data_IF_827974643270
#
_entry.id   IF_827974643270
#
_cell.length_a   1.000
_cell.length_b   1.000
_cell.length_c   1.000
_cell.angle_alpha   90.00
_cell.angle_beta   90.00
_cell.angle_gamma   90.00
#
_symmetry.space_group_name_H-M   'P 1'
#
loop_
_entity.id
_entity.type
_entity.pdbx_description
1 polymer ?
#
# COMPACT_ATOMS: atom_id res chain seq x y z
N UNK A 1 21.76 16.98 7.88
CA UNK A 1 20.71 16.88 7.19
C UNK A 1 21.83 17.02 5.60
N UNK A 2 22.41 16.03 4.78
CA UNK A 2 22.85 16.47 4.07
C UNK A 2 22.18 16.20 2.99
N UNK A 3 21.79 17.12 1.83
CA UNK A 3 21.01 16.70 0.61
C UNK A 3 21.66 15.55 -0.18
N UNK A 4 21.41 14.43 -0.67
CA UNK A 4 21.40 13.76 -1.51
C UNK A 4 21.54 14.44 -2.40
N UNK A 5 22.57 15.02 -3.79
CA UNK A 5 22.58 15.42 -4.60
C UNK A 5 21.77 14.29 -5.64
N UNK A 6 21.13 14.08 -6.32
CA UNK A 6 20.43 13.24 -7.65
C UNK A 6 21.14 13.40 -8.54
N UNK A 7 22.73 12.90 -8.82
CA UNK A 7 23.32 13.26 -9.84
C UNK A 7 22.74 11.96 -10.81
N UNK A 8 22.04 12.30 -11.99
CA UNK A 8 22.44 11.74 -13.12
C UNK A 8 24.09 11.40 -13.63
N UNK A 9 23.72 9.86 -12.84
CA UNK A 9 25.64 9.50 -13.54
C UNK A 9 25.46 8.60 -14.81
N UNK A 10 26.29 9.35 -15.86
CA UNK A 10 25.47 8.91 -17.39
C UNK A 10 26.35 7.18 -17.07
N UNK A 11 25.45 6.54 -18.06
CA UNK A 11 25.18 5.16 -18.20
C UNK A 11 26.82 4.25 -18.50
N UNK A 12 27.31 4.56 -17.84
CA UNK A 12 28.89 3.22 -17.10
C UNK A 12 28.62 2.60 -15.93
N UNK A 13 29.44 1.35 -16.12
CA UNK A 13 29.47 0.10 -15.51
C UNK A 13 29.34 0.44 -14.09
N UNK A 14 28.06 0.75 -13.17
CA UNK A 14 28.07 0.90 -11.75
C UNK A 14 28.46 -0.21 -11.01
N UNK A 15 29.50 0.07 -10.72
CA UNK A 15 29.77 -1.41 -9.21
C UNK A 15 29.01 -1.39 -8.15
N UNK A 16 28.58 -0.28 -8.21
CA UNK A 16 27.09 -0.48 -7.25
C UNK A 16 25.48 0.13 -6.91
N UNK A 17 24.61 -0.16 -6.67
CA UNK A 17 23.40 -0.02 -6.46
C UNK A 17 23.10 0.92 -5.66
N UNK A 18 22.25 1.79 -7.27
CA UNK A 18 22.11 2.77 -6.16
C UNK A 18 20.60 2.86 -5.51
N UNK A 19 20.31 3.97 -4.70
CA UNK A 19 19.57 3.94 -3.69
C UNK A 19 18.15 4.24 -4.13
N UNK A 20 18.19 4.51 -5.02
CA UNK A 20 16.53 4.25 -5.82
C UNK A 20 16.34 2.93 -6.65
N UNK A 21 17.66 2.37 -6.90
CA UNK A 21 17.31 1.40 -7.79
C UNK A 21 17.23 1.22 -9.86
N UNK A 22 17.57 2.54 -9.80
CA UNK A 22 17.13 3.17 -11.29
C UNK A 22 17.89 2.24 -12.36
N UNK A 23 18.55 1.21 -12.31
CA UNK A 23 19.06 0.74 -13.21
C UNK A 23 19.30 -0.91 -12.73
N UNK A 24 18.64 -1.62 -12.06
CA UNK A 24 18.95 -2.90 -12.11
C UNK A 24 18.19 -3.75 -12.78
N UNK A 25 17.35 -3.46 -14.04
CA UNK A 25 17.19 -4.13 -15.28
C UNK A 25 16.85 -2.67 -16.46
N UNK A 26 17.26 -3.78 -17.39
CA UNK A 26 17.07 -2.81 -18.62
C UNK A 26 16.10 -2.24 -19.16
N UNK A 27 14.56 -2.46 -18.49
CA UNK A 27 13.35 -1.55 -18.20
C UNK A 27 13.39 -1.09 -17.02
N UNK A 28 14.01 0.42 -17.12
CA UNK A 28 14.09 1.39 -16.19
C UNK A 28 13.14 1.71 -15.10
N UNK A 29 11.84 0.80 -14.77
CA UNK A 29 10.40 0.96 -14.20
C UNK A 29 10.30 -0.34 -13.43
N UNK A 30 10.99 -1.36 -13.71
CA UNK A 30 10.34 -2.71 -13.01
C UNK A 30 10.13 -2.59 -11.34
N UNK A 31 11.06 -2.34 -10.88
CA UNK A 31 11.93 -2.11 -9.38
C UNK A 31 12.39 -1.36 -8.81
N UNK A 32 11.08 -0.24 -8.77
CA UNK A 32 12.01 0.81 -8.39
C UNK A 32 11.34 1.45 -6.78
N UNK A 33 11.86 2.19 -5.93
CA UNK A 33 11.19 2.63 -4.64
C UNK A 33 10.01 4.06 -5.27
N UNK A 34 8.83 4.19 -4.69
CA UNK A 34 7.98 4.88 -4.81
C UNK A 34 7.14 4.17 -6.40
N UNK A 35 7.28 3.16 -6.97
CA UNK A 35 5.98 2.93 -8.07
C UNK A 35 4.60 2.19 -7.09
N UNK A 36 3.62 1.89 -7.87
CA UNK A 36 2.79 1.59 -7.34
C UNK A 36 2.85 -0.31 -7.55
N UNK A 37 2.60 -0.68 -6.62
CA UNK A 37 2.73 -2.27 -6.27
C UNK A 37 2.07 -3.02 -7.42
N UNK A 38 3.24 -4.13 -8.06
CA UNK A 38 2.15 -4.66 -9.30
C UNK A 38 1.07 -5.26 -8.66
N UNK A 39 0.02 -5.92 -9.12
CA UNK A 39 -0.93 -6.51 -8.86
C UNK A 39 -0.71 -8.07 -9.31
N UNK A 40 -1.40 -9.10 -8.71
CA UNK A 40 -1.22 -10.72 -9.17
C UNK A 40 -2.37 -10.22 -9.43
N UNK A 41 -3.51 -10.12 -9.27
CA UNK A 41 -4.98 -10.49 -9.32
C UNK A 41 -5.74 -8.92 -9.80
N UNK A 42 -6.31 -9.14 -10.52
CA UNK A 42 -7.90 -7.97 -10.13
C UNK A 42 -8.31 -7.43 -9.52
N UNK A 43 -8.00 -5.95 -9.22
CA UNK A 43 -8.78 -5.44 -7.84
C UNK A 43 -10.04 -5.68 -7.89
N UNK A 44 -10.97 -6.35 -6.44
CA UNK A 44 -12.37 -6.52 -6.55
C UNK A 44 -12.38 -5.49 -5.79
N UNK A 45 -13.10 -3.83 -6.51
CA UNK A 45 -13.66 -2.65 -5.53
C UNK A 45 -15.69 -3.17 -5.78
N UNK A 46 -16.68 -2.77 -5.04
CA UNK A 46 -17.60 -2.27 -4.79
C UNK A 46 -18.52 -1.45 -6.63
N UNK A 47 -17.23 -0.47 -6.89
CA UNK A 47 -17.58 0.50 -8.16
C UNK A 47 -16.37 0.21 -9.18
N UNK A 48 -15.42 -0.60 -8.75
CA UNK A 48 -14.22 -0.76 -9.83
C UNK A 48 -13.16 0.31 -9.94
N UNK A 49 -13.61 0.77 -9.47
CA UNK A 49 -12.07 2.32 -8.99
C UNK A 49 -11.81 2.50 -8.25
N UNK A 50 -12.40 3.28 -6.45
CA UNK A 50 -12.14 3.49 -5.53
C UNK A 50 -12.71 3.26 -3.96
N UNK A 51 -13.52 2.33 -4.51
CA UNK A 51 -14.53 2.24 -3.16
C UNK A 51 -14.44 0.62 -2.45
N UNK A 52 -14.08 0.62 -0.94
CA UNK A 52 -13.85 -0.37 -0.55
C UNK A 52 -14.78 -1.51 -1.10
N UNK A 53 -14.88 -3.02 -0.32
CA UNK A 53 -15.56 -4.03 -1.15
C UNK A 53 -16.42 -4.15 -0.27
N UNK A 54 -17.95 -4.16 -1.27
CA UNK A 54 -19.11 -5.17 0.16
C UNK A 54 -18.89 -6.45 -0.15
N UNK A 55 -20.64 -7.32 0.30
CA UNK A 55 -20.45 -8.75 0.41
C UNK A 55 -21.00 -8.60 -0.81
N UNK A 56 -20.48 -10.13 -1.66
CA UNK A 56 -21.19 -9.81 -3.31
C UNK A 56 -22.45 -10.97 -2.66
N UNK A 57 -22.75 -11.92 -1.67
CA UNK A 57 -23.57 -12.51 -1.62
C UNK A 57 -24.82 -11.89 -0.41
N UNK A 58 -24.88 -10.92 0.46
CA UNK A 58 -25.42 -10.55 0.34
C UNK A 58 -25.92 -8.61 0.25
N UNK A 59 -24.94 -7.82 -0.44
CA UNK A 59 -24.91 -7.04 -0.75
C UNK A 59 -24.83 -5.80 0.29
N UNK A 60 -24.44 -6.50 1.20
CA UNK A 60 -24.12 -5.51 2.67
C UNK A 60 -22.85 -5.53 3.29
N UNK A 61 -22.52 -3.78 3.79
CA UNK A 61 -21.38 -3.68 4.29
C UNK A 61 -20.21 -5.13 4.53
N UNK A 62 -19.27 -4.99 4.93
CA UNK A 62 -18.16 -5.52 5.60
C UNK A 62 -18.61 -5.47 6.98
N UNK A 63 -18.85 -6.44 8.07
CA UNK A 63 -18.73 -6.02 9.03
C UNK A 63 -17.04 -5.44 9.32
N UNK A 64 -17.43 -4.69 10.73
CA UNK A 64 -16.26 -3.76 11.23
C UNK A 64 -15.40 -4.85 11.36
N UNK A 65 -14.08 -4.11 10.81
CA UNK A 65 -12.37 -4.66 11.22
C UNK A 65 -12.58 -5.15 13.17
N UNK A 66 -12.56 -4.08 13.89
CA UNK A 66 -12.83 -4.13 15.04
C UNK A 66 -13.15 -5.24 15.36
N UNK A 67 -15.23 -5.27 14.93
CA UNK A 67 -15.61 -6.54 15.56
C UNK A 67 -15.36 -8.13 15.49
N UNK A 68 -15.37 -8.32 13.75
CA UNK A 68 -14.02 -9.39 13.78
C UNK A 68 -12.41 -9.50 14.09
N UNK A 69 -11.67 -8.32 14.77
CA UNK A 69 -10.54 -8.62 15.69
C UNK A 69 -11.22 -9.68 16.84
N UNK A 70 -12.30 -8.34 17.56
CA UNK A 70 -12.36 -9.03 19.16
C UNK A 70 -13.44 -10.23 18.88
N UNK A 71 -14.29 -10.83 17.36
CA UNK A 71 -14.80 -12.23 17.79
C UNK A 71 -13.81 -13.12 17.19
N UNK A 72 -13.16 -13.36 16.33
CA UNK A 72 -12.05 -13.46 16.34
C UNK A 72 -10.68 -14.52 16.66
N UNK A 73 -10.22 -13.38 16.70
CA UNK A 73 -8.70 -13.63 17.39
C UNK A 73 -8.79 -12.60 19.29
N UNK A 74 -9.31 -14.20 19.74
CA UNK A 74 -8.54 -14.17 20.82
C UNK A 74 -7.18 -14.31 21.56
N UNK A 75 -7.38 -13.50 22.51
CA UNK A 75 -5.77 -13.06 23.10
C UNK A 75 -5.18 -14.29 24.12
N UNK A 76 -4.69 -15.25 23.67
CA UNK A 76 -3.91 -16.49 24.76
C UNK A 76 -2.09 -16.29 24.94
N UNK A 77 -2.25 -16.14 25.90
CA UNK A 77 -0.42 -16.49 26.73
C UNK A 77 0.09 -17.46 26.12
N UNK A 78 0.52 -18.08 24.96
CA UNK A 78 1.04 -19.33 23.92
C UNK A 78 2.61 -18.86 23.48
N UNK A 79 3.75 -18.95 24.86
CA UNK A 79 4.84 -19.17 24.11
C UNK A 79 5.77 -20.53 23.42
N UNK A 80 6.23 -19.56 22.61
CA UNK A 80 6.77 -20.90 21.09
C UNK A 80 8.41 -21.02 22.15
N UNK A 81 8.58 -22.37 22.17
CA UNK A 81 10.28 -22.64 23.39
C UNK A 81 11.23 -23.03 22.04
N UNK A 82 10.42 -23.37 20.23
CA UNK A 82 11.71 -23.41 19.89
C UNK A 82 12.10 -22.08 18.79
N UNK A 83 11.51 -21.39 18.93
CA UNK A 83 11.64 -20.25 18.25
C UNK A 83 11.96 -19.12 19.04
N UNK A 84 13.12 -18.00 18.79
CA UNK A 84 13.43 -16.72 19.84
C UNK A 84 12.18 -15.67 18.87
N UNK A 85 12.17 -14.87 20.22
CA UNK A 85 11.67 -13.72 19.65
C UNK A 85 12.18 -12.78 18.81
N UNK A 86 13.31 -12.95 18.51
CA UNK A 86 14.10 -12.41 17.53
C UNK A 86 13.60 -12.98 15.82
N UNK A 87 13.26 -14.21 15.98
CA UNK A 87 12.63 -14.57 14.45
C UNK A 87 11.65 -13.66 13.70
N UNK A 88 10.67 -12.90 14.99
CA UNK A 88 10.09 -12.18 14.73
C UNK A 88 9.79 -10.60 14.14
N UNK A 89 11.27 -10.31 14.82
CA UNK A 89 11.75 -8.62 14.43
C UNK A 89 12.31 -9.18 13.27
N UNK A 90 12.98 -9.95 12.79
CA UNK A 90 13.29 -10.13 11.72
C UNK A 90 12.73 -10.56 10.23
N UNK A 91 11.80 -10.86 10.73
CA UNK A 91 10.24 -10.55 9.78
C UNK A 91 9.69 -9.25 9.93
N UNK A 92 9.80 -8.79 10.52
CA UNK A 92 9.46 -7.08 10.51
C UNK A 92 10.89 -6.28 9.87
N UNK A 93 11.52 -6.52 10.08
CA UNK A 93 13.03 -6.16 9.43
C UNK A 93 13.15 -6.48 8.42
N UNK A 94 12.67 -7.66 7.50
CA UNK A 94 12.56 -7.82 6.09
C UNK A 94 11.58 -6.93 5.27
N UNK A 95 10.65 -7.70 5.98
CA UNK A 95 9.14 -6.97 5.38
C UNK A 95 9.12 -5.19 5.17
N UNK A 96 9.77 -4.50 6.15
CA UNK A 96 10.28 -2.79 6.28
C UNK A 96 11.14 -2.59 4.72
N UNK A 97 11.86 -3.53 4.54
CA UNK A 97 12.91 -3.17 3.39
C UNK A 97 12.70 -3.19 2.22
N UNK A 98 11.30 -4.73 1.87
CA UNK A 98 10.89 -4.91 0.68
C UNK A 98 9.74 -3.80 0.44
N UNK A 99 8.76 -3.52 1.44
CA UNK A 99 7.76 -2.61 1.06
C UNK A 99 7.62 -1.81 2.54
N UNK A 100 6.91 -0.91 1.79
CA UNK A 100 6.51 0.72 2.44
C UNK A 100 5.16 1.34 1.88
N UNK A 101 4.11 1.82 2.71
CA UNK A 101 3.38 2.24 1.97
C UNK A 101 2.73 3.73 2.81
N UNK A 102 2.52 4.57 2.22
CA UNK A 102 2.22 6.00 2.77
C UNK A 102 0.79 5.85 2.73
N UNK A 103 -0.06 6.61 4.01
CA UNK A 103 -1.02 6.60 4.23
C UNK A 103 -1.24 8.73 3.51
N UNK A 104 -2.29 8.73 3.30
CA UNK A 104 -3.12 9.99 2.85
C UNK A 104 -3.70 10.16 3.18
N UNK A 105 -3.95 10.75 4.50
CA UNK A 105 -5.31 11.78 5.01
C UNK A 105 -5.62 13.09 4.11
N UNK A 106 -6.51 13.25 3.27
CA UNK A 106 -7.28 13.85 2.90
C UNK A 106 -7.74 14.82 4.03
N UNK A 107 -7.02 16.04 4.57
CA UNK A 107 -7.85 16.98 5.11
C UNK A 107 -8.89 16.92 4.75
N UNK A 108 -10.16 17.58 5.93
CA UNK A 108 -11.60 17.51 5.83
C UNK A 108 -12.15 18.29 4.77
N UNK A 109 -12.13 18.07 3.41
CA UNK A 109 -12.87 18.99 2.22
C UNK A 109 -14.52 18.83 2.52
N UNK A 110 -15.25 19.97 3.05
CA UNK A 110 -16.37 19.90 3.03
C UNK A 110 -17.66 18.84 2.05
N UNK A 111 -17.54 17.99 2.48
CA UNK A 111 -18.03 17.13 1.54
C UNK A 111 -19.33 17.23 0.76
N UNK A 112 -20.12 18.32 1.13
CA UNK A 112 -21.19 19.14 0.43
C UNK A 112 -20.58 19.07 -1.15
N UNK A 113 -18.87 20.08 -1.08
CA UNK A 113 -19.10 20.67 -2.39
C UNK A 113 -18.86 19.53 -3.88
N UNK A 114 -18.00 18.42 -3.39
CA UNK A 114 -17.81 16.95 -3.65
C UNK A 114 -19.26 16.11 -4.89
N UNK A 115 -20.00 16.22 -3.47
CA UNK A 115 -20.91 15.72 -4.38
C UNK A 115 -21.82 16.61 -4.83
N UNK A 116 -21.60 18.24 -5.14
CA UNK A 116 -22.49 19.02 -6.05
C UNK A 116 -21.57 19.06 -7.21
N UNK A 117 -20.47 18.70 -7.50
CA UNK A 117 -19.45 18.64 -8.42
C UNK A 117 -19.65 17.62 -9.26
N UNK A 118 -20.20 16.52 -8.76
CA UNK A 118 -19.96 14.86 -9.66
C UNK A 118 -21.72 14.67 -9.86
N UNK A 119 -22.80 15.54 -9.62
CA UNK A 119 -24.31 16.07 -9.95
C UNK A 119 -24.07 17.00 -10.97
N UNK A 120 -23.77 18.06 -11.01
CA UNK A 120 -23.19 18.71 -11.93
C UNK A 120 -22.70 18.34 -13.29
N UNK A 121 -22.34 17.21 -13.60
CA UNK A 121 -21.31 17.23 -14.82
C UNK A 121 -23.07 15.84 -15.39
N UNK A 122 -23.98 15.56 -14.98
CA UNK A 122 -24.58 14.76 -15.38
C UNK A 122 -25.71 15.36 -16.18
N UNK A 123 -25.86 16.62 -16.17
CA UNK A 123 -26.50 17.60 -16.98
C UNK A 123 -26.33 18.49 -17.88
N UNK A 124 -24.92 18.34 -18.63
CA UNK A 124 -24.85 18.51 -19.64
C UNK A 124 -24.11 17.57 -20.68
N UNK A 125 -25.19 17.68 -21.82
CA UNK A 125 -25.06 16.74 -22.71
C UNK A 125 -24.44 15.39 -22.86
#
# INVERSE_FOLDING_TARGET
>A
MVPVIISCIPDGELNYRPFLDYYHQATKTVKHSFIPRIKMTAVITFLGIWMPRVSIKTKLPLPSPRMISTSLFVDVDAPNYEYTSMLSYFGQFISHDITFSVDITFGKLNLTYLFQLFNLNSNFS
#
